data_IF_018740306284
#
_entry.id   IF_018740306284
#
_cell.length_a   1.000
_cell.length_b   1.000
_cell.length_c   1.000
_cell.angle_alpha   90.00
_cell.angle_beta   90.00
_cell.angle_gamma   90.00
#
_symmetry.space_group_name_H-M   'P 1'
#
loop_
_entity.id
_entity.type
_entity.pdbx_description
1 polymer ?
#
# COMPACT_ATOMS: atom_id res chain seq x y z
N UNK A 1 -23.96 5.01 -21.99
CA UNK A 1 -22.20 4.05 -21.33
C UNK A 1 -22.11 4.19 -19.90
N UNK A 2 -21.66 3.22 -19.31
CA UNK A 2 -21.71 3.29 -17.87
C UNK A 2 -20.05 2.86 -17.04
N UNK A 3 -19.68 3.21 -16.09
CA UNK A 3 -18.34 2.71 -15.56
C UNK A 3 -18.66 0.93 -14.62
N UNK A 4 -17.81 1.28 -14.33
CA UNK A 4 -17.61 0.07 -13.26
C UNK A 4 -16.17 -0.38 -12.52
N UNK A 5 -16.17 -0.51 -11.49
CA UNK A 5 -15.01 -0.67 -10.75
C UNK A 5 -14.83 -2.73 -9.96
N UNK A 6 -15.66 -3.33 -11.08
CA UNK A 6 -15.42 -5.00 -10.82
C UNK A 6 -14.00 -5.04 -11.08
N UNK A 7 -13.40 -6.12 -10.41
CA UNK A 7 -11.81 -6.51 -10.74
C UNK A 7 -10.95 -6.89 -12.02
N UNK A 8 -12.09 -7.68 -12.58
CA UNK A 8 -11.60 -8.30 -13.95
C UNK A 8 -12.79 -7.99 -15.28
N UNK A 9 -13.12 -6.94 -15.94
CA UNK A 9 -14.59 -7.31 -16.50
C UNK A 9 -14.39 -7.97 -18.03
N UNK A 10 -12.91 -7.92 -18.17
CA UNK A 10 -12.42 -8.37 -19.55
C UNK A 10 -11.50 -9.74 -19.01
N UNK A 11 -11.60 -10.93 -20.04
CA UNK A 11 -10.64 -12.23 -19.90
C UNK A 11 -9.65 -11.79 -20.83
N UNK A 12 -8.23 -12.07 -20.52
CA UNK A 12 -7.11 -12.11 -21.71
C UNK A 12 -6.52 -10.64 -21.31
N UNK A 13 -7.60 -9.52 -20.82
CA UNK A 13 -6.69 -8.17 -20.34
C UNK A 13 -6.57 -7.85 -19.16
N UNK A 14 -6.02 -6.47 -18.65
CA UNK A 14 -5.57 -6.16 -17.64
C UNK A 14 -6.84 -6.31 -16.49
N UNK A 15 -6.69 -6.26 -15.25
CA UNK A 15 -8.20 -5.69 -14.09
C UNK A 15 -7.98 -4.40 -13.56
N UNK A 16 -8.74 -4.27 -12.75
CA UNK A 16 -8.62 -3.13 -12.12
C UNK A 16 -8.44 -3.44 -10.69
N UNK A 17 -7.47 -2.75 -10.24
CA UNK A 17 -6.67 -2.96 -8.61
C UNK A 17 -7.16 -1.84 -7.82
N UNK A 18 -7.01 -1.79 -6.44
CA UNK A 18 -7.28 -0.90 -5.76
C UNK A 18 -5.73 -0.95 -4.46
N UNK A 19 -4.92 -0.98 -5.36
CA UNK A 19 -3.17 -0.39 -4.08
C UNK A 19 -3.62 0.68 -3.08
N UNK A 20 -3.61 0.08 -2.16
CA UNK A 20 -3.44 1.36 -0.81
C UNK A 20 -2.37 1.57 -0.21
N UNK A 21 -1.51 2.89 -0.31
CA UNK A 21 -0.60 3.15 0.11
C UNK A 21 -0.91 3.67 2.01
N UNK A 22 0.24 2.92 2.65
CA UNK A 22 -0.29 3.39 4.57
C UNK A 22 0.82 3.83 4.85
N UNK A 23 0.89 4.94 5.92
CA UNK A 23 1.93 5.09 6.27
C UNK A 23 1.42 5.48 7.91
N UNK A 24 2.18 5.48 9.04
CA UNK A 24 2.08 6.03 10.15
C UNK A 24 2.72 7.14 10.74
N UNK A 25 1.58 7.94 11.48
CA UNK A 25 2.73 9.41 11.68
C UNK A 25 2.38 9.69 13.26
N UNK A 26 2.93 10.11 13.95
CA UNK A 26 3.10 10.62 15.47
C UNK A 26 3.91 11.67 15.93
N UNK A 27 3.04 12.87 16.29
CA UNK A 27 3.74 14.35 16.53
C UNK A 27 4.28 15.11 14.92
N UNK A 28 3.60 15.04 14.25
CA UNK A 28 4.07 14.99 12.73
C UNK A 28 5.21 14.64 12.20
N UNK A 29 5.45 13.25 12.83
CA UNK A 29 6.80 12.20 12.47
C UNK A 29 6.42 11.18 11.82
N UNK A 30 7.11 11.12 10.36
CA UNK A 30 6.99 9.28 9.90
C UNK A 30 7.10 8.46 10.26
N UNK A 31 6.86 8.15 11.20
CA UNK A 31 6.87 6.65 12.45
C UNK A 31 7.80 5.38 11.05
N UNK A 32 7.18 5.60 9.99
CA UNK A 32 7.69 4.48 8.67
C UNK A 32 9.22 4.72 8.21
N UNK A 33 9.71 6.18 8.19
CA UNK A 33 10.90 6.29 7.93
C UNK A 33 12.16 6.13 8.55
N UNK A 34 13.12 5.27 8.24
CA UNK A 34 14.48 5.07 9.00
C UNK A 34 15.37 4.61 8.39
N UNK A 35 16.20 3.76 8.57
CA UNK A 35 17.78 3.23 7.98
C UNK A 35 17.57 1.58 7.76
N UNK A 36 16.42 0.87 7.69
CA UNK A 36 16.51 -0.43 7.15
C UNK A 36 15.68 -0.55 5.96
N UNK A 37 15.82 -1.73 5.29
CA UNK A 37 15.45 -1.95 4.09
C UNK A 37 14.66 -1.12 2.94
N UNK A 38 15.35 -0.23 2.14
CA UNK A 38 14.51 1.14 1.40
C UNK A 38 13.80 2.42 2.61
N UNK A 39 15.04 2.45 3.08
CA UNK A 39 14.94 3.94 3.80
C UNK A 39 13.78 3.35 4.96
N UNK A 40 13.53 1.79 5.39
CA UNK A 40 12.05 1.92 5.70
C UNK A 40 12.58 1.76 7.59
N UNK A 41 11.68 2.31 8.44
CA UNK A 41 11.87 1.95 10.16
C UNK A 41 11.72 0.38 10.81
N UNK A 42 12.25 -0.23 11.39
CA UNK A 42 11.60 -1.76 11.98
C UNK A 42 10.03 -1.55 12.42
N UNK A 43 9.33 -0.62 12.94
CA UNK A 43 8.11 -0.24 12.39
C UNK A 43 7.63 -0.68 11.26
N UNK A 44 7.71 0.14 10.68
CA UNK A 44 7.07 0.10 8.90
C UNK A 44 7.62 -1.61 9.05
N UNK A 45 8.41 -2.15 8.79
CA UNK A 45 8.90 -3.65 8.47
C UNK A 45 8.41 -4.58 9.70
N UNK A 46 7.77 -4.26 10.59
CA UNK A 46 6.91 -5.15 11.87
C UNK A 46 5.44 -4.77 11.66
N UNK A 47 5.21 -3.65 10.95
CA UNK A 47 4.08 -3.24 10.21
C UNK A 47 3.44 -4.12 9.13
N UNK A 48 4.14 -4.01 8.04
CA UNK A 48 4.27 -5.22 7.11
C UNK A 48 4.23 -6.28 7.25
N UNK A 49 4.60 -7.08 7.86
CA UNK A 49 4.57 -8.60 8.53
C UNK A 49 3.40 -8.61 9.40
N UNK A 50 2.88 -8.00 9.83
CA UNK A 50 1.56 -8.00 10.04
C UNK A 50 0.26 -7.73 9.14
N UNK A 51 0.04 -7.48 7.91
CA UNK A 51 -0.61 -7.33 6.72
C UNK A 51 -0.14 -9.05 6.04
#
# INVERSE_FOLDING_TARGET
KTATFMPKPVMYDNGSGMHVHQSIWMDGEPLFAGNRYADLSDMALYYIGGI
#
